data_IF_230909213657
#
_entry.id   IF_230909213657
#
_cell.length_a   1.000
_cell.length_b   1.000
_cell.length_c   1.000
_cell.angle_alpha   90.00
_cell.angle_beta   90.00
_cell.angle_gamma   90.00
#
_symmetry.space_group_name_H-M   'P 1'
#
loop_
_entity.id
_entity.type
_entity.pdbx_description
1 polymer ?
#
# COMPACT_ATOMS: atom_id res chain seq x y z
N UNK A 1 -32.14 -24.37 6.24
CA UNK A 1 -33.28 -23.87 5.36
C UNK A 1 -32.67 -23.28 4.01
N UNK A 2 -33.47 -22.96 2.73
CA UNK A 2 -32.46 -22.69 1.79
C UNK A 2 -32.51 -21.09 1.83
N UNK A 3 -31.72 -20.48 0.99
CA UNK A 3 -32.03 -18.85 0.85
C UNK A 3 -33.34 -18.57 0.19
N UNK A 4 -34.21 -17.38 0.15
CA UNK A 4 -35.01 -17.58 -1.02
C UNK A 4 -34.48 -15.87 -1.80
N UNK A 5 -34.70 -16.53 -3.05
CA UNK A 5 -34.08 -15.22 -3.90
C UNK A 5 -35.38 -14.56 -4.60
N UNK A 6 -35.21 -13.53 -5.25
CA UNK A 6 -36.34 -12.69 -6.17
C UNK A 6 -36.08 -12.24 -6.72
N UNK A 7 -36.40 -13.27 -8.39
CA UNK A 7 -36.04 -12.18 -9.63
C UNK A 7 -36.69 -10.80 -9.79
N UNK A 8 -35.77 -9.62 -9.76
CA UNK A 8 -36.29 -8.15 -9.50
C UNK A 8 -36.82 -8.25 -11.69
N UNK A 9 -37.43 -7.12 -11.92
CA UNK A 9 -37.85 -7.04 -13.35
C UNK A 9 -37.18 -6.21 -14.30
N UNK A 10 -35.99 -5.95 -13.78
CA UNK A 10 -34.85 -5.70 -14.21
C UNK A 10 -34.18 -6.71 -14.85
N UNK A 11 -34.34 -8.03 -14.68
CA UNK A 11 -33.35 -9.34 -14.56
C UNK A 11 -32.62 -9.38 -13.36
N UNK A 12 -31.85 -8.55 -12.36
CA UNK A 12 -31.13 -9.07 -11.11
C UNK A 12 -31.98 -9.92 -10.52
N UNK A 13 -31.02 -10.66 -9.44
CA UNK A 13 -31.24 -11.48 -8.54
C UNK A 13 -31.52 -11.01 -7.29
N UNK A 14 -32.07 -10.76 -6.17
CA UNK A 14 -32.10 -10.35 -4.49
C UNK A 14 -32.22 -10.97 -3.67
N UNK A 15 -31.48 -11.08 -2.96
CA UNK A 15 -31.72 -11.95 -1.80
C UNK A 15 -33.37 -11.62 -0.74
N UNK A 16 -33.96 -11.95 -0.49
CA UNK A 16 -35.44 -11.42 0.18
C UNK A 16 -35.48 -11.66 1.73
N UNK A 17 -34.36 -12.83 1.95
CA UNK A 17 -34.83 -13.29 3.21
C UNK A 17 -33.27 -14.31 3.20
N UNK A 18 -32.44 -14.14 4.41
CA UNK A 18 -31.50 -14.98 4.84
C UNK A 18 -32.40 -15.24 6.30
N UNK A 19 -32.17 -16.73 6.65
CA UNK A 19 -32.44 -17.19 8.21
C UNK A 19 -31.07 -16.39 8.61
N UNK A 20 -31.95 -15.89 10.23
CA UNK A 20 -31.12 -15.11 11.03
C UNK A 20 -29.60 -16.49 11.38
N UNK A 21 -30.38 -17.68 11.04
CA UNK A 21 -29.14 -18.55 11.97
C UNK A 21 -28.10 -18.79 10.63
N UNK A 22 -28.53 -18.58 9.00
CA UNK A 22 -27.73 -18.29 7.88
C UNK A 22 -26.94 -17.51 7.99
N UNK A 23 -27.20 -16.09 8.47
CA UNK A 23 -26.45 -14.97 8.55
C UNK A 23 -25.40 -15.30 10.21
N UNK A 24 -25.63 -16.13 10.66
CA UNK A 24 -25.33 -16.00 11.89
C UNK A 24 -23.92 -16.81 11.33
N UNK A 25 -24.06 -17.69 11.33
CA UNK A 25 -23.52 -19.14 10.24
C UNK A 25 -22.66 -18.29 9.49
N UNK A 26 -22.73 -17.62 8.22
CA UNK A 26 -22.19 -16.91 7.40
C UNK A 26 -20.68 -15.99 8.60
N UNK A 27 -21.47 -15.46 9.16
CA UNK A 27 -20.48 -14.65 10.21
C UNK A 27 -19.77 -15.54 10.98
N UNK A 28 -19.88 -16.53 11.58
CA UNK A 28 -19.09 -17.89 12.14
C UNK A 28 -17.69 -17.94 11.31
N UNK A 29 -18.62 -18.25 10.01
CA UNK A 29 -17.65 -19.08 8.61
C UNK A 29 -16.88 -17.59 8.13
N UNK A 30 -17.75 -16.45 8.10
CA UNK A 30 -16.58 -15.11 7.79
C UNK A 30 -14.99 -15.23 8.47
N UNK A 31 -15.05 -15.64 9.65
CA UNK A 31 -13.78 -16.09 10.57
C UNK A 31 -13.05 -16.82 10.16
N UNK A 32 -13.37 -17.56 9.53
CA UNK A 32 -12.68 -18.54 9.15
C UNK A 32 -12.17 -18.64 7.86
N UNK A 33 -13.07 -17.97 6.66
CA UNK A 33 -12.31 -17.89 5.33
C UNK A 33 -11.71 -16.27 4.99
N UNK A 34 -12.46 -15.30 5.49
CA UNK A 34 -11.67 -13.90 5.51
C UNK A 34 -10.26 -14.04 7.24
N UNK A 35 -9.25 -15.29 6.82
CA UNK A 35 -8.28 -14.86 7.11
C UNK A 35 -8.09 -13.59 6.69
N UNK A 36 -7.58 -12.87 7.33
CA UNK A 36 -6.24 -11.26 7.00
C UNK A 36 -5.80 -12.10 5.97
N UNK A 37 -5.78 -11.94 4.84
CA UNK A 37 -5.14 -11.42 4.12
C UNK A 37 -4.18 -10.60 4.39
N UNK A 38 -3.04 -11.11 5.61
CA UNK A 38 -2.10 -10.28 6.37
C UNK A 38 -1.31 -9.99 5.11
N UNK A 39 -1.55 -8.99 4.41
CA UNK A 39 -0.42 -8.30 3.76
C UNK A 39 0.36 -8.15 4.58
N UNK A 40 1.73 -8.84 3.90
CA UNK A 40 2.79 -8.82 4.45
C UNK A 40 3.31 -7.37 4.15
N UNK A 41 3.09 -6.51 5.53
CA UNK A 41 3.69 -5.01 5.27
C UNK A 41 5.00 -5.25 4.75
N UNK A 42 5.29 -5.08 3.11
CA UNK A 42 6.47 -5.20 2.26
C UNK A 42 7.43 -3.39 2.92
N UNK A 43 7.79 -3.78 4.13
CA UNK A 43 8.60 -2.73 4.51
C UNK A 43 9.62 -2.28 3.86
N UNK A 44 9.53 -1.05 3.28
CA UNK A 44 10.03 -0.15 2.49
C UNK A 44 11.78 -0.54 2.78
N UNK A 45 12.77 -0.72 1.90
CA UNK A 45 13.93 -0.69 2.51
C UNK A 45 14.02 0.72 3.22
N UNK A 46 15.20 0.39 3.96
CA UNK A 46 15.65 2.20 4.63
C UNK A 46 16.07 2.91 3.69
N UNK A 47 16.23 4.57 4.21
CA UNK A 47 17.24 5.32 2.50
C UNK A 47 18.52 5.14 2.90
N UNK A 48 19.18 4.63 4.20
CA UNK A 48 20.21 4.37 4.10
C UNK A 48 20.65 3.58 3.71
N UNK A 49 20.55 1.64 3.48
CA UNK A 49 20.31 0.97 2.18
C UNK A 49 19.88 0.91 1.25
N UNK A 50 19.43 2.28 0.60
CA UNK A 50 19.55 2.48 -1.03
C UNK A 50 20.22 3.08 -1.23
N UNK A 51 20.53 4.23 -0.36
CA UNK A 51 22.47 4.62 -0.56
C UNK A 51 23.57 3.52 -0.35
N UNK A 52 23.65 2.82 0.38
CA UNK A 52 24.38 1.89 0.87
C UNK A 52 24.34 0.75 -0.67
N UNK A 53 23.56 0.47 -1.24
CA UNK A 53 23.30 -0.37 -2.15
C UNK A 53 23.79 0.30 -3.88
N UNK A 54 23.34 1.58 -4.20
CA UNK A 54 23.62 2.43 -4.86
C UNK A 54 25.31 2.64 -4.86
N UNK A 55 25.79 2.98 -3.42
CA UNK A 55 27.56 3.17 -3.18
C UNK A 55 28.17 1.65 -4.14
N UNK A 56 27.22 0.52 -3.63
CA UNK A 56 27.96 -1.06 -4.07
C UNK A 56 27.65 -1.07 -5.58
N UNK A 57 26.68 -0.37 -5.92
CA UNK A 57 26.96 -0.49 -7.80
C UNK A 57 27.90 0.45 -8.50
N UNK A 58 28.53 1.51 -7.35
CA UNK A 58 29.19 2.57 -8.13
C UNK A 58 28.79 4.04 -7.94
N UNK A 59 27.57 3.72 -8.36
CA UNK A 59 26.79 5.07 -8.48
C UNK A 59 26.65 6.29 -7.02
N UNK A 60 26.85 6.73 -7.29
CA UNK A 60 26.63 8.11 -6.65
C UNK A 60 25.54 8.81 -6.60
N UNK A 61 25.12 9.81 -5.89
CA UNK A 61 23.75 10.33 -6.02
C UNK A 61 24.08 11.51 -6.44
N UNK A 62 25.19 12.07 -6.63
CA UNK A 62 25.42 13.70 -6.93
C UNK A 62 25.87 12.86 -8.81
N UNK A 63 25.75 12.08 -9.41
CA UNK A 63 26.35 11.38 -10.57
C UNK A 63 24.60 11.40 -10.69
N UNK A 64 23.78 10.97 -9.67
CA UNK A 64 22.31 10.96 -10.63
C UNK A 64 21.30 12.47 -10.69
N UNK A 65 22.60 13.41 -9.85
CA UNK A 65 21.55 14.62 -10.18
C UNK A 65 22.29 15.52 -11.71
N UNK A 66 23.36 14.90 -11.97
CA UNK A 66 23.88 15.35 -13.35
C UNK A 66 23.51 14.53 -14.24
N UNK A 67 22.89 13.31 -14.04
CA UNK A 67 22.23 12.63 -15.29
C UNK A 67 21.00 12.68 -15.56
N UNK A 68 20.28 12.96 -14.51
CA UNK A 68 19.12 13.23 -14.56
C UNK A 68 18.55 14.64 -14.70
N UNK A 69 19.69 15.41 -14.76
CA UNK A 69 19.33 17.15 -14.31
C UNK A 69 18.75 17.65 -13.30
N UNK A 70 18.36 17.21 -12.02
CA UNK A 70 17.30 17.25 -10.96
C UNK A 70 18.54 17.81 -9.78
N UNK A 71 17.90 18.44 -8.98
CA UNK A 71 18.33 19.27 -7.60
C UNK A 71 18.99 18.10 -6.47
N UNK A 72 19.96 18.13 -6.32
CA UNK A 72 20.03 16.70 -5.09
C UNK A 72 18.86 16.98 -3.89
N UNK A 73 18.26 17.77 -3.54
CA UNK A 73 17.37 17.90 -2.63
C UNK A 73 16.23 16.50 -3.18
N UNK A 74 16.16 16.88 -4.38
CA UNK A 74 14.89 16.50 -4.74
C UNK A 74 15.24 14.83 -4.74
N UNK A 75 16.92 14.27 -5.34
CA UNK A 75 16.92 13.02 -5.00
C UNK A 75 16.81 12.74 -3.54
N UNK A 76 17.31 13.45 -2.69
CA UNK A 76 17.66 13.21 -1.40
C UNK A 76 15.70 12.57 -0.60
N UNK A 77 14.63 13.64 -1.14
CA UNK A 77 13.49 13.58 -0.76
C UNK A 77 12.54 12.90 -1.46
N UNK A 78 13.14 11.65 -2.40
CA UNK A 78 13.08 10.55 -3.38
C UNK A 78 13.65 9.05 -1.93
N UNK A 79 14.69 9.19 -2.04
CA UNK A 79 15.57 8.46 -1.03
C UNK A 79 14.20 8.37 0.01
N UNK A 80 14.46 9.55 0.93
CA UNK A 80 13.73 9.17 1.88
C UNK A 80 12.30 8.61 1.96
N UNK A 81 11.85 8.73 0.33
CA UNK A 81 10.20 8.43 0.79
C UNK A 81 9.42 9.53 0.81
N UNK A 82 10.08 11.34 1.09
CA UNK A 82 8.84 11.97 1.21
C UNK A 82 8.60 12.31 -0.17
N UNK A 83 9.11 12.39 -1.23
CA UNK A 83 8.61 12.55 -2.57
C UNK A 83 8.91 11.39 -3.60
N UNK A 84 7.63 11.55 -4.36
CA UNK A 84 7.23 10.18 -5.53
C UNK A 84 7.41 10.30 -7.03
N UNK A 85 8.61 10.80 -6.98
CA UNK A 85 8.87 11.31 -8.50
C UNK A 85 9.12 10.17 -9.07
N UNK A 86 8.54 9.54 -10.36
CA UNK A 86 8.52 8.06 -10.92
C UNK A 86 9.71 8.57 -11.85
N UNK A 87 10.04 8.89 -12.14
CA UNK A 87 11.48 9.40 -13.07
C UNK A 87 12.69 8.67 -11.92
N UNK A 88 12.77 9.63 -11.13
CA UNK A 88 13.81 9.04 -10.11
C UNK A 88 13.86 7.64 -9.61
N UNK A 89 12.87 7.19 -9.45
CA UNK A 89 12.24 5.77 -8.79
C UNK A 89 12.71 4.96 -9.61
N UNK A 90 12.33 5.29 -11.14
CA UNK A 90 12.79 3.95 -12.26
C UNK A 90 14.17 3.98 -12.38
N UNK A 91 14.88 4.88 -12.68
CA UNK A 91 15.81 5.01 -12.80
C UNK A 91 17.15 4.69 -11.36
N UNK A 92 16.62 5.00 -10.10
CA UNK A 92 17.02 3.74 -9.11
C UNK A 92 16.61 3.21 -8.82
N UNK A 93 15.44 1.98 -9.51
CA UNK A 93 14.97 0.81 -9.14
C UNK A 93 16.04 0.05 -10.57
N UNK A 94 16.28 0.72 -11.29
CA UNK A 94 16.95 0.28 -12.63
C UNK A 94 18.50 0.09 -11.77
N UNK A 95 19.25 0.85 -11.29
CA UNK A 95 20.60 0.64 -10.75
C UNK A 95 20.33 -0.41 -9.90
N UNK A 96 19.37 -0.72 -8.73
CA UNK A 96 20.09 -1.44 -7.72
C UNK A 96 19.23 -2.75 -8.35
N UNK A 97 18.50 -2.76 -9.36
CA UNK A 97 17.83 -4.20 -9.99
C UNK A 97 17.24 -4.40 -9.25
N UNK A 98 16.00 -3.42 -8.32
CA UNK A 98 15.17 -4.47 -7.24
C UNK A 98 14.25 -3.82 -7.76
N UNK A 99 12.62 -4.04 -8.04
CA UNK A 99 11.08 -3.18 -8.76
C UNK A 99 10.76 -2.62 -7.38
N UNK A 100 10.37 -0.65 -8.02
CA UNK A 100 10.01 0.08 -6.82
C UNK A 100 9.67 -0.04 -5.95
N UNK A 101 8.01 -1.18 -5.74
CA UNK A 101 7.54 -1.20 -4.89
C UNK A 101 8.21 -2.56 -3.72
N UNK A 102 9.42 -2.73 -3.73
CA UNK A 102 9.92 -3.41 -2.69
C UNK A 102 11.24 -2.24 -2.27
N UNK A 103 11.22 -1.37 -3.39
CA UNK A 103 12.40 -0.45 -2.58
C UNK A 103 11.31 0.84 -1.66
N UNK A 104 10.22 1.52 -2.69
CA UNK A 104 9.26 2.34 -1.46
C UNK A 104 8.23 1.55 -1.35
N UNK A 105 7.57 1.99 -0.19
CA UNK A 105 6.71 1.11 -0.13
C UNK A 105 5.41 2.39 -0.40
N UNK A 106 4.32 1.57 -1.11
CA UNK A 106 3.45 2.28 -1.85
C UNK A 106 1.93 2.44 -0.48
N UNK A 107 2.12 1.73 0.57
CA UNK A 107 1.12 2.21 1.31
C UNK A 107 0.54 2.98 1.81
N UNK A 108 -0.51 3.95 1.29
CA UNK A 108 -1.02 5.61 1.75
C UNK A 108 -0.72 5.75 3.63
N UNK A 109 0.40 6.50 3.52
CA UNK A 109 0.48 6.73 4.61
C UNK A 109 -1.42 6.96 5.54
N UNK A 110 -0.95 6.60 6.61
CA UNK A 110 -2.32 6.48 7.21
C UNK A 110 -2.48 8.22 8.05
N UNK A 111 -2.65 9.08 7.63
CA UNK A 111 -2.73 10.44 7.86
C UNK A 111 -3.96 10.34 8.34
N UNK A 112 -3.75 10.10 10.03
CA UNK A 112 -5.28 10.06 10.90
C UNK A 112 -5.46 11.39 11.00
N UNK A 113 -6.82 12.04 9.89
CA UNK A 113 -7.41 13.36 10.05
C UNK A 113 -7.58 13.77 11.41
N UNK A 114 -7.24 15.29 11.59
CA UNK A 114 -7.49 15.74 12.64
C UNK A 114 -8.80 15.50 13.95
N UNK A 115 -10.14 14.88 13.31
CA UNK A 115 -11.29 14.63 14.14
C UNK A 115 -11.12 13.46 14.36
N UNK A 116 -9.94 12.27 14.11
CA UNK A 116 -9.83 11.23 14.52
C UNK A 116 -8.82 11.53 15.95
N UNK A 117 -7.93 12.33 16.09
CA UNK A 117 -7.20 12.72 16.99
C UNK A 117 -7.50 13.32 18.36
N UNK A 118 -9.15 13.86 18.11
CA UNK A 118 -9.44 14.93 19.12
C UNK A 118 -10.71 13.73 19.58
N UNK A 119 -11.29 12.76 18.52
CA UNK A 119 -12.30 11.87 19.66
C UNK A 119 -11.27 10.64 20.40
N UNK A 120 -10.02 10.39 20.04
CA UNK A 120 -9.05 9.47 21.08
C UNK A 120 -8.96 9.88 22.68
N UNK A 121 -8.85 11.10 22.92
CA UNK A 121 -8.29 11.26 23.88
C UNK A 121 -9.75 11.99 25.20
N UNK A 122 -11.33 11.36 24.33
CA UNK A 122 -11.89 11.57 25.55
C UNK A 122 -13.03 10.14 25.61
N UNK A 123 -12.35 9.09 25.49
CA UNK A 123 -12.35 7.70 26.11
C UNK A 123 -11.11 7.11 27.33
#
# INVERSE_FOLDING_TARGET
>A
MKPRYRLNTDGSISIIAMSAEYAAQLRRQRRAYLSPVRTKVTVAMHPEQIKAEMRMKGVTPAMLCDELEVSAPSISQVITGRARSTRIQTRISEIIGKPISKIWSVVPSQHRSRVQAEEGIAA
#
